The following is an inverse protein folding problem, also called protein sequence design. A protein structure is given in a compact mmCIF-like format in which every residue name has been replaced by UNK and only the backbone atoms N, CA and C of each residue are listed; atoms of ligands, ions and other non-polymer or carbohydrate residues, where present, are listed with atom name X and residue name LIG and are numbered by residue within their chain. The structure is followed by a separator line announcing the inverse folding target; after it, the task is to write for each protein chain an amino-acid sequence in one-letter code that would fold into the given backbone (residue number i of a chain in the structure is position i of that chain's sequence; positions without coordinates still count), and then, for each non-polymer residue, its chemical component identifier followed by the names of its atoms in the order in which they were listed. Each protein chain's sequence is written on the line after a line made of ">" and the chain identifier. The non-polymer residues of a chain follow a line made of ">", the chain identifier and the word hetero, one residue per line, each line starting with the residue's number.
data_IF_357817824542
#
_entry.id   IF_357817824542
#
_cell.length_a   1.000
_cell.length_b   1.000
_cell.length_c   1.000
_cell.angle_alpha   90.00
_cell.angle_beta   90.00
_cell.angle_gamma   90.00
#
_symmetry.space_group_name_H-M   'P 1'
#
loop_
_entity.id
_entity.type
_entity.pdbx_description
1 polymer ?
#
# COMPACT_ATOMS: atom_id res chain seq x y z
N UNK A 1 7.84 12.66 30.36
CA UNK A 1 8.78 13.45 29.73
C UNK A 1 8.65 13.00 28.36
N UNK A 2 7.89 13.41 27.06
CA UNK A 2 7.72 13.64 26.03
C UNK A 2 8.95 14.02 25.01
N UNK A 3 9.58 12.91 24.62
CA UNK A 3 10.43 13.29 23.77
C UNK A 3 9.56 13.36 22.26
N UNK A 4 9.26 14.36 22.17
CA UNK A 4 8.48 15.14 20.89
C UNK A 4 9.20 14.41 19.67
N UNK A 5 9.02 13.05 18.94
CA UNK A 5 9.40 12.99 18.35
C UNK A 5 10.28 14.48 17.34
N UNK A 6 11.32 14.44 17.36
CA UNK A 6 11.90 15.72 16.41
C UNK A 6 11.04 15.64 15.16
N UNK A 7 9.82 16.11 14.74
CA UNK A 7 9.32 16.84 13.84
C UNK A 7 10.35 17.81 12.79
N UNK A 8 10.82 16.98 12.34
CA UNK A 8 11.91 17.33 11.34
C UNK A 8 11.32 18.46 10.71
N UNK A 9 11.79 19.54 10.80
CA UNK A 9 11.75 20.87 9.90
C UNK A 9 11.86 20.72 8.73
N UNK A 10 11.81 19.47 7.63
CA UNK A 10 11.78 18.66 6.66
C UNK A 10 10.58 19.07 5.95
N UNK A 11 10.80 18.88 4.83
CA UNK A 11 9.41 18.41 3.37
C UNK A 11 9.10 17.40 3.79
N UNK A 12 7.57 17.86 3.66
CA UNK A 12 6.91 16.66 3.34
C UNK A 12 7.03 16.00 2.04
N UNK A 13 7.39 14.65 1.75
CA UNK A 13 8.17 14.24 0.98
C UNK A 13 6.75 13.58 0.23
N UNK A 14 6.92 13.62 -1.32
CA UNK A 14 5.45 13.68 -1.90
C UNK A 14 6.04 11.65 -2.88
N UNK A 15 5.45 11.24 -3.04
CA UNK A 15 5.35 9.50 -3.65
C UNK A 15 3.89 9.64 -5.02
N UNK A 16 5.24 10.00 -5.69
CA UNK A 16 4.02 9.39 -7.08
C UNK A 16 4.03 8.08 -7.71
N UNK A 17 3.11 7.14 -7.34
CA UNK A 17 2.66 5.98 -7.60
C UNK A 17 1.79 5.68 -8.82
N UNK A 18 3.05 5.54 -9.58
CA UNK A 18 3.22 4.66 -11.23
C UNK A 18 2.30 3.07 -11.37
N UNK A 19 2.61 2.66 -10.12
CA UNK A 19 2.03 1.18 -9.66
C UNK A 19 2.18 0.16 -11.34
N UNK A 20 1.13 0.16 -11.60
CA UNK A 20 1.42 -0.75 -12.96
C UNK A 20 0.81 -0.42 -14.31
N UNK A 21 0.42 0.95 -14.09
CA UNK A 21 0.33 2.29 -15.22
C UNK A 21 1.28 2.15 -16.15
N UNK A 22 2.31 2.15 -15.97
CA UNK A 22 2.81 1.47 -17.82
C UNK A 22 2.23 0.33 -18.46
N UNK A 23 1.78 -0.40 -17.46
CA UNK A 23 1.33 -1.38 -19.08
C UNK A 23 2.61 -2.37 -19.85
N UNK A 24 3.89 -2.57 -18.52
CA UNK A 24 4.74 -3.21 -19.34
C UNK A 24 5.72 -2.61 -20.41
N UNK A 25 5.64 -1.40 -20.65
CA UNK A 25 6.12 -0.65 -21.88
C UNK A 25 7.35 0.01 -20.49
N UNK A 26 8.38 0.07 -21.16
CA UNK A 26 9.50 1.01 -20.55
C UNK A 26 9.21 2.65 -21.25
N UNK A 27 9.14 2.63 -22.49
CA UNK A 27 9.27 4.00 -22.86
C UNK A 27 7.71 4.80 -21.94
N UNK A 28 6.66 3.82 -21.92
CA UNK A 28 5.57 4.37 -21.30
C UNK A 28 6.15 5.01 -19.66
N UNK A 29 6.98 4.13 -18.66
CA UNK A 29 7.36 3.97 -17.79
C UNK A 29 8.42 5.67 -17.73
N UNK A 30 9.21 5.45 -18.60
CA UNK A 30 9.77 6.66 -18.55
C UNK A 30 9.46 7.92 -18.47
N UNK A 31 8.18 8.16 -19.39
CA UNK A 31 7.34 9.26 -19.41
C UNK A 31 6.50 9.62 -17.92
N UNK A 32 6.09 8.88 -17.40
CA UNK A 32 5.49 8.79 -16.13
C UNK A 32 6.77 9.05 -15.06
N UNK A 33 7.82 8.52 -15.20
CA UNK A 33 8.97 9.53 -14.13
C UNK A 33 9.32 10.39 -14.52
N UNK A 34 9.23 10.97 -15.82
CA UNK A 34 9.48 12.35 -16.20
C UNK A 34 8.46 13.00 -15.83
N UNK A 35 6.80 13.04 -16.29
CA UNK A 35 5.96 13.88 -15.51
C UNK A 35 6.29 14.46 -14.49
N UNK A 36 6.18 12.63 -13.44
CA UNK A 36 5.96 12.90 -11.80
C UNK A 36 7.30 13.42 -11.32
N UNK A 37 8.80 13.74 -11.51
CA UNK A 37 9.53 14.82 -11.59
C UNK A 37 9.26 15.83 -11.78
N UNK A 38 9.20 16.31 -13.17
CA UNK A 38 8.77 17.73 -13.44
C UNK A 38 7.39 18.37 -12.33
N UNK A 39 6.40 17.74 -12.26
CA UNK A 39 5.23 17.58 -11.13
C UNK A 39 5.99 17.92 -9.61
N UNK A 40 6.75 17.37 -9.04
CA UNK A 40 7.39 17.67 -8.03
C UNK A 40 7.47 16.95 -7.57
N UNK A 41 7.19 15.31 -7.87
CA UNK A 41 7.93 14.01 -6.82
C UNK A 41 8.93 14.25 -6.16
N UNK A 42 8.88 14.09 -4.75
CA UNK A 42 10.58 13.37 -4.57
C UNK A 42 10.83 11.58 -4.65
N UNK A 43 9.97 11.26 -4.61
CA UNK A 43 10.15 9.16 -4.31
C UNK A 43 9.24 9.23 -5.94
N UNK A 44 9.41 8.08 -7.01
CA UNK A 44 8.97 7.49 -7.92
C UNK A 44 8.64 5.87 -7.41
N UNK A 45 7.14 5.36 -7.18
CA UNK A 45 6.94 4.41 -7.05
C UNK A 45 6.57 3.31 -7.93
N UNK A 46 6.88 2.23 -8.37
CA UNK A 46 6.24 0.77 -8.97
C UNK A 46 5.47 -0.20 -7.90
N UNK A 47 5.41 -1.09 -9.04
CA UNK A 47 4.44 -2.71 -7.72
C UNK A 47 5.26 -3.28 -9.20
N UNK A 48 6.17 -4.43 -8.05
CA UNK A 48 6.93 -5.11 -8.59
C UNK A 48 5.97 -7.19 -8.48
N UNK A 49 4.99 -7.05 -9.47
CA UNK A 49 3.53 -8.16 -9.95
C UNK A 49 3.92 -9.14 -9.85
N UNK A 50 4.12 -10.13 -9.25
CA UNK A 50 4.27 -11.84 -9.82
C UNK A 50 2.56 -12.29 -9.41
N UNK A 51 1.83 -12.35 -10.63
CA UNK A 51 0.32 -12.86 -10.33
C UNK A 51 0.59 -14.36 -8.91
N UNK A 52 1.28 -15.43 -9.08
CA UNK A 52 1.27 -16.71 -8.38
C UNK A 52 1.36 -16.08 -6.95
N UNK A 53 2.59 -15.02 -6.55
CA UNK A 53 2.53 -14.07 -5.37
C UNK A 53 1.45 -13.50 -4.97
N UNK A 54 0.85 -13.49 -5.46
CA UNK A 54 -0.81 -12.65 -4.85
C UNK A 54 -2.18 -13.10 -4.96
N UNK A 55 -1.93 -14.14 -6.11
CA UNK A 55 -3.48 -14.32 -6.26
C UNK A 55 -3.15 -16.21 -6.31
N UNK A 56 -4.28 -16.44 -6.21
CA UNK A 56 -4.59 -18.37 -6.75
C UNK A 56 -5.68 -17.92 -8.07
N UNK A 57 -4.90 -18.91 -8.65
CA UNK A 57 -5.68 -18.83 -9.98
C UNK A 57 -7.04 -18.50 -10.25
N UNK A 58 -7.73 -19.75 -9.54
CA UNK A 58 -9.65 -19.72 -9.36
C UNK A 58 -10.00 -18.62 -8.28
N UNK A 59 -9.20 -17.76 -8.63
CA UNK A 59 -9.94 -16.23 -7.68
C UNK A 59 -11.11 -15.36 -8.24
N UNK A 60 -11.33 -15.53 -9.17
CA UNK A 60 -12.64 -14.91 -9.43
C UNK A 60 -11.96 -13.99 -10.98
N UNK A 61 -12.84 -12.62 -11.09
CA UNK A 61 -12.98 -12.26 -12.30
C UNK A 61 -13.04 -10.87 -12.49
N UNK A 62 -12.46 -9.79 -12.10
CA UNK A 62 -12.78 -8.48 -12.88
C UNK A 62 -13.40 -7.88 -13.95
N UNK A 63 -14.26 -6.70 -13.98
CA UNK A 63 -14.84 -6.21 -14.92
C UNK A 63 -13.85 -4.75 -15.41
N UNK A 64 -13.10 -4.96 -16.48
CA UNK A 64 -12.50 -3.36 -17.22
C UNK A 64 -13.61 -3.68 -18.09
N UNK A 65 -12.99 -1.91 -18.81
CA UNK A 65 -13.99 -1.23 -19.94
C UNK A 65 -14.03 -2.22 -21.01
N UNK A 66 -13.26 -3.02 -21.15
CA UNK A 66 -12.56 -3.74 -22.45
C UNK A 66 -13.63 -5.31 -22.47
N UNK A 67 -13.86 -5.39 -20.79
CA UNK A 67 -14.55 -7.22 -20.82
C UNK A 67 -14.22 -6.95 -19.41
N UNK A 68 -15.09 -8.47 -18.73
CA UNK A 68 -14.51 -9.28 -17.72
C UNK A 68 -13.73 -10.20 -18.04
N UNK A 69 -12.68 -10.02 -17.59
CA UNK A 69 -11.50 -11.60 -17.42
C UNK A 69 -11.17 -11.75 -16.14
N UNK A 70 -10.29 -12.81 -16.11
CA UNK A 70 -9.97 -13.77 -14.89
C UNK A 70 -8.72 -12.48 -14.22
N UNK A 71 -9.17 -12.30 -12.86
CA UNK A 71 -8.52 -11.20 -12.37
C UNK A 71 -6.70 -12.25 -11.82
N UNK A 72 -6.33 -13.33 -12.14
CA UNK A 72 -5.35 -13.99 -12.00
C UNK A 72 -4.51 -13.70 -13.14
N UNK A 73 -5.38 -13.73 -14.59
CA UNK A 73 -4.64 -13.29 -15.81
C UNK A 73 -4.12 -11.81 -16.05
N UNK A 74 -5.17 -11.18 -15.11
CA UNK A 74 -5.18 -9.80 -15.56
C UNK A 74 -3.23 -9.25 -14.82
N UNK A 75 -3.29 -9.87 -13.73
CA UNK A 75 -2.17 -9.63 -13.14
C UNK A 75 -0.93 -10.15 -13.53
N UNK A 76 -1.29 -11.28 -14.00
CA UNK A 76 -0.22 -12.33 -15.75
C UNK A 76 0.46 -10.95 -16.16
N UNK A 77 -0.28 -9.87 -16.86
CA UNK A 77 -0.10 -9.78 -18.11
C UNK A 77 0.60 -8.49 -17.54
N UNK A 78 0.57 -8.20 -16.46
CA UNK A 78 1.38 -7.02 -15.73
C UNK A 78 2.65 -6.99 -15.16
N UNK A 79 3.31 -8.68 -15.09
CA UNK A 79 4.43 -9.03 -15.09
C UNK A 79 5.41 -8.31 -16.05
N UNK A 80 6.02 -8.08 -15.64
CA UNK A 80 7.54 -8.04 -16.19
C UNK A 80 8.98 -7.98 -15.81
N UNK A 81 10.08 -8.04 -16.28
CA UNK A 81 11.03 -8.40 -15.73
C UNK A 81 11.92 -8.04 -15.29
N UNK A 82 12.94 -8.45 -14.14
CA UNK A 82 13.45 -7.72 -13.27
C UNK A 82 14.21 -6.89 -13.76
N UNK A 83 14.55 -6.74 -15.51
CA UNK A 83 15.51 -5.88 -15.66
C UNK A 83 14.61 -4.56 -16.15
N UNK A 84 13.51 -4.67 -16.33
CA UNK A 84 12.24 -3.44 -16.07
C UNK A 84 12.87 -2.84 -15.09
N UNK A 85 12.87 -3.02 -13.96
CA UNK A 85 12.69 -2.45 -12.38
C UNK A 85 14.26 -1.96 -12.33
N UNK A 86 15.28 -2.13 -13.37
CA UNK A 86 16.82 -2.09 -12.89
C UNK A 86 16.44 -0.75 -13.89
N UNK A 87 16.11 -0.55 -14.90
CA UNK A 87 16.03 0.60 -15.80
C UNK A 87 15.59 1.49 -15.59
N UNK A 88 14.32 1.21 -14.67
CA UNK A 88 13.29 2.06 -14.26
C UNK A 88 14.19 3.26 -12.99
N UNK A 89 14.81 1.93 -11.84
CA UNK A 89 15.68 2.93 -10.80
C UNK A 89 16.26 3.31 -11.49
N UNK A 90 17.64 2.93 -12.58
CA UNK A 90 18.66 3.71 -12.71
C UNK A 90 18.41 5.40 -13.56
N UNK A 91 16.69 4.72 -14.20
CA UNK A 91 16.34 6.23 -14.71
C UNK A 91 16.11 7.33 -13.56
N UNK A 92 14.84 7.27 -12.50
CA UNK A 92 14.75 7.69 -11.23
C UNK A 92 15.85 8.54 -11.02
N UNK A 93 16.76 7.92 -10.64
CA UNK A 93 18.22 8.09 -9.81
C UNK A 93 19.12 9.44 -10.60
N UNK A 94 19.16 8.67 -11.95
CA UNK A 94 19.76 9.97 -13.09
C UNK A 94 18.86 11.49 -12.97
N UNK A 95 17.70 11.17 -12.84
CA UNK A 95 16.71 12.71 -12.52
C UNK A 95 16.62 13.47 -10.98
N UNK A 96 17.38 12.41 -10.21
CA UNK A 96 17.86 13.04 -8.90
C UNK A 96 16.04 12.77 -7.82
N UNK A 97 15.40 12.21 -8.23
CA UNK A 97 14.22 11.48 -7.66
C UNK A 97 14.91 10.20 -6.76
N UNK A 98 13.95 9.47 -5.54
CA UNK A 98 14.11 8.29 -5.26
C UNK A 98 13.15 7.42 -5.34
N UNK A 99 14.14 6.10 -5.71
CA UNK A 99 13.29 4.88 -6.42
C UNK A 99 12.22 3.94 -5.23
N UNK A 100 11.38 3.86 -5.38
CA UNK A 100 10.69 2.89 -4.24
C UNK A 100 9.94 1.58 -4.69
N UNK A 101 9.65 0.81 -4.68
CA UNK A 101 9.11 -0.35 -4.93
C UNK A 101 8.34 -1.38 -4.02
N UNK A 102 7.01 -2.11 -4.48
CA UNK A 102 6.36 -2.52 -3.54
C UNK A 102 6.40 -4.27 -4.12
N UNK A 103 7.07 -5.13 -3.66
CA UNK A 103 7.39 -6.54 -3.67
C UNK A 103 5.92 -7.12 -2.81
N UNK A 104 5.31 -7.90 -3.40
CA UNK A 104 4.39 -9.00 -2.81
C UNK A 104 4.76 -10.35 -2.12
N UNK A 105 5.33 -10.44 -2.58
CA UNK A 105 5.97 -12.36 -1.91
C UNK A 105 7.43 -12.57 -1.97
N UNK A 106 7.78 -13.56 -1.58
CA UNK A 106 9.53 -13.43 -1.09
C UNK A 106 10.46 -13.15 -2.69
N UNK A 107 9.73 -13.83 -3.81
CA UNK A 107 10.59 -13.88 -4.76
C UNK A 107 10.76 -12.38 -5.30
N UNK A 108 9.65 -11.45 -5.69
CA UNK A 108 10.03 -9.93 -5.46
C UNK A 108 10.78 -9.38 -4.77
N UNK A 109 10.43 -9.85 -3.06
CA UNK A 109 11.37 -9.09 -2.33
C UNK A 109 13.00 -9.36 -2.59
N UNK A 110 13.43 -10.72 -2.65
CA UNK A 110 14.74 -11.07 -3.04
C UNK A 110 14.93 -10.33 -4.06
N UNK A 111 14.15 -9.83 -5.31
CA UNK A 111 14.64 -9.00 -6.67
C UNK A 111 14.96 -7.55 -6.61
N UNK A 112 13.92 -7.28 -5.74
CA UNK A 112 14.26 -5.97 -5.16
C UNK A 112 15.30 -5.12 -4.72
N UNK A 113 15.29 -5.96 -3.69
CA UNK A 113 16.67 -6.28 -3.01
C UNK A 113 17.64 -6.22 -3.44
N UNK A 114 17.84 -7.01 -3.94
CA UNK A 114 19.12 -6.95 -5.07
C UNK A 114 19.48 -5.66 -6.11
N UNK A 115 18.76 -4.80 -6.09
CA UNK A 115 18.54 -3.88 -7.26
C UNK A 115 18.87 -2.72 -6.38
N UNK A 116 18.99 -2.46 -5.18
CA UNK A 116 19.46 -1.71 -4.08
C UNK A 116 17.98 -0.67 -4.16
N UNK A 117 17.12 -0.62 -3.72
CA UNK A 117 16.00 0.48 -4.36
C UNK A 117 16.41 1.72 -3.36
N UNK A 118 15.74 2.82 -3.35
CA UNK A 118 15.78 4.16 -2.09
C UNK A 118 14.82 3.59 -0.94
N UNK A 119 13.91 2.99 -1.27
CA UNK A 119 12.99 2.66 0.08
C UNK A 119 12.10 1.38 -0.62
N UNK A 120 11.80 0.29 0.55
CA UNK A 120 10.78 -0.77 0.29
C UNK A 120 9.30 -0.24 0.89
N UNK A 121 8.35 -0.75 0.05
CA UNK A 121 6.74 -0.16 0.00
C UNK A 121 6.29 -1.63 0.41
N UNK A 122 5.95 -1.99 1.59
CA UNK A 122 4.61 -2.74 2.07
C UNK A 122 2.95 -2.27 2.02
N UNK A 123 2.59 -2.54 0.61
CA UNK A 123 1.03 -2.47 0.86
C UNK A 123 0.24 -2.64 1.46
N UNK A 124 -1.35 -1.75 1.20
CA UNK A 124 -2.01 -2.41 2.69
C UNK A 124 -2.40 -4.02 3.18
N UNK A 125 -2.35 -4.69 1.60
CA UNK A 125 -3.17 -5.76 1.87
C UNK A 125 -2.06 -7.32 2.39
N UNK A 126 -0.85 -6.64 1.89
CA UNK A 126 0.28 -7.32 2.63
C UNK A 126 0.53 -6.89 3.93
N UNK A 127 -0.05 -6.21 4.54
CA UNK A 127 0.29 -5.94 6.28
C UNK A 127 0.16 -6.98 6.92
N UNK A 128 -0.48 -8.21 6.73
CA UNK A 128 -0.57 -9.20 7.65
C UNK A 128 0.40 -10.64 6.32
N UNK A 129 0.81 -10.23 6.03
CA UNK A 129 1.62 -11.54 4.93
C UNK A 129 2.74 -11.62 6.03
N UNK A 130 2.58 -12.25 6.98
CA UNK A 130 4.13 -12.47 7.64
C UNK A 130 5.13 -13.07 6.86
N UNK A 131 5.02 -14.22 6.84
CA UNK A 131 6.38 -14.91 6.07
C UNK A 131 6.76 -13.44 5.12
N UNK A 132 6.67 -12.79 4.67
CA UNK A 132 6.99 -11.60 3.51
C UNK A 132 7.91 -10.72 4.53
N UNK A 133 6.72 -10.51 5.40
CA UNK A 133 7.45 -9.60 7.11
C UNK A 133 8.67 -9.90 7.64
N UNK A 134 8.57 -11.51 7.60
CA UNK A 134 9.88 -11.55 8.20
C UNK A 134 10.94 -11.91 7.38
N UNK A 135 10.49 -12.44 6.19
CA UNK A 135 12.06 -11.84 5.47
C UNK A 135 12.31 -10.46 5.04
N UNK A 136 11.70 -9.89 5.00
CA UNK A 136 12.22 -8.31 4.59
C UNK A 136 12.78 -8.32 6.01
N UNK A 137 12.63 -8.42 7.01
CA UNK A 137 13.13 -8.04 8.50
C UNK A 137 14.79 -8.87 8.46
N UNK A 138 14.57 -10.40 8.05
CA UNK A 138 15.53 -11.04 7.95
C UNK A 138 16.73 -10.78 6.38
N UNK A 139 16.62 -10.31 6.03
CA UNK A 139 17.32 -10.18 4.58
C UNK A 139 17.53 -8.43 4.03
N UNK A 140 16.72 -7.57 4.47
CA UNK A 140 17.18 -6.11 4.25
C UNK A 140 18.22 -5.47 5.05
N UNK A 141 19.13 -5.67 3.77
CA UNK A 141 20.41 -4.54 4.45
C UNK A 141 20.51 -3.20 4.74
N UNK A 142 19.03 -2.84 5.59
CA UNK A 142 19.14 -1.55 6.29
C UNK A 142 18.07 -0.38 5.41
N UNK A 143 17.89 -1.00 3.85
CA UNK A 143 16.82 -0.13 3.53
C UNK A 143 15.24 0.68 4.16
N UNK A 144 15.13 1.78 4.16
CA UNK A 144 14.00 2.45 4.68
C UNK A 144 12.39 1.45 4.33
N UNK A 145 12.07 1.15 5.37
CA UNK A 145 10.44 0.24 5.11
C UNK A 145 9.18 1.34 4.84
N UNK A 146 8.68 1.56 4.26
CA UNK A 146 6.73 2.26 4.17
C UNK A 146 6.44 1.24 4.11
N UNK A 147 5.31 0.70 5.71
CA UNK A 147 4.20 0.33 5.74
C UNK A 147 2.91 1.05 5.19
N UNK A 148 2.04 0.66 4.44
CA UNK A 148 0.46 1.10 4.70
C UNK A 148 -0.50 0.46 4.75
N UNK A 149 -1.61 1.31 5.71
CA UNK A 149 -2.57 0.33 6.79
C UNK A 149 -3.92 0.32 6.40
N UNK A 150 -4.09 0.11 4.93
CA UNK A 150 -5.42 -0.07 4.79
C UNK A 150 -5.60 -1.15 5.48
N UNK A 151 -6.74 -1.72 5.38
CA UNK A 151 -7.97 -2.94 5.25
C UNK A 151 -7.31 -3.49 6.53
N UNK A 152 -7.13 -2.61 7.53
CA UNK A 152 -6.40 -2.91 9.02
C UNK A 152 -6.74 -2.55 9.93
N UNK A 153 -6.77 -3.24 11.11
CA UNK A 153 -7.11 -2.99 12.48
C UNK A 153 -5.68 -2.14 13.56
N UNK A 154 -6.18 -1.35 14.52
CA UNK A 154 -4.97 -1.16 15.01
C UNK A 154 -3.90 -2.25 15.51
N UNK A 155 -4.62 -3.39 16.00
CA UNK A 155 -4.01 -4.86 15.97
C UNK A 155 -2.95 -5.61 15.35
N UNK A 156 -3.49 -5.14 13.60
CA UNK A 156 -3.12 -6.05 12.63
C UNK A 156 -1.62 -5.05 12.48
N UNK A 157 -1.45 -3.88 12.75
CA UNK A 157 -0.78 -2.29 12.73
C UNK A 157 0.71 -3.13 13.23
N UNK A 158 0.17 -3.32 14.92
CA UNK A 158 0.63 -3.47 16.12
C UNK A 158 1.52 -5.04 15.33
N UNK A 159 0.93 -6.21 15.08
CA UNK A 159 1.54 -6.91 14.95
C UNK A 159 2.85 -6.83 13.95
N UNK A 160 2.23 -6.57 12.90
CA UNK A 160 3.10 -6.44 11.83
C UNK A 160 4.46 -5.61 12.26
N UNK A 161 3.89 -4.24 12.90
CA UNK A 161 5.49 -3.79 13.50
C UNK A 161 6.16 -4.56 14.65
N UNK A 162 5.76 -5.51 15.24
CA UNK A 162 5.90 -6.29 16.13
C UNK A 162 7.22 -7.20 15.54
N UNK A 163 6.95 -7.28 13.98
CA UNK A 163 8.07 -8.33 12.99
C UNK A 163 8.69 -7.11 12.68
N UNK A 164 8.23 -6.62 12.15
CA UNK A 164 9.31 -5.06 11.07
C UNK A 164 10.32 -4.07 11.80
N UNK A 165 9.77 -4.43 13.15
CA UNK A 165 10.49 -3.10 14.20
C UNK A 165 9.84 -1.65 13.85
N UNK A 166 10.68 -0.64 14.31
CA UNK A 166 9.88 1.00 14.24
C UNK A 166 11.32 1.29 14.04
N UNK A 167 12.32 1.21 13.59
CA UNK A 167 13.21 1.36 12.95
C UNK A 167 13.73 1.75 11.51
N UNK A 168 13.97 3.04 10.91
CA UNK A 168 13.37 3.23 9.46
C UNK A 168 12.33 2.74 8.94
N UNK A 169 11.34 2.74 9.94
CA UNK A 169 9.81 2.49 9.35
C UNK A 169 9.05 3.53 8.95
N UNK A 170 8.24 4.46 8.38
CA UNK A 170 7.40 5.09 7.97
C UNK A 170 5.84 4.17 7.86
N UNK A 171 4.80 4.50 8.86
CA UNK A 171 3.23 4.33 8.64
C UNK A 171 2.49 5.01 7.83
N UNK A 172 1.90 4.65 6.76
CA UNK A 172 1.19 5.02 5.91
C UNK A 172 -0.08 5.06 6.29
N UNK A 173 -0.89 6.13 6.64
CA UNK A 173 -2.52 5.83 6.81
C UNK A 173 -3.42 5.77 5.72
N UNK A 174 -4.10 5.02 4.98
CA UNK A 174 -4.89 4.44 3.49
C UNK A 174 -5.80 3.50 4.48
N UNK A 175 -7.09 4.35 3.43
CA UNK A 175 -8.46 3.71 2.90
C UNK A 175 -8.30 2.57 1.54
N UNK A 176 -8.56 1.17 1.54
CA UNK A 176 -8.09 0.53 0.67
C UNK A 176 -9.56 0.29 -0.26
N UNK A 177 -9.53 1.76 -0.69
CA UNK A 177 -11.69 1.52 -1.57
C UNK A 177 -10.71 2.14 -2.78
N UNK A 178 -11.11 2.45 -4.12
CA UNK A 178 -10.97 3.09 -5.05
C UNK A 178 -11.76 3.28 -5.78
N UNK A 179 -12.27 4.64 -5.88
CA UNK A 179 -12.56 5.80 -5.33
C UNK A 179 -11.96 5.35 -4.11
N UNK A 180 -11.43 6.32 -2.84
CA UNK A 180 -12.08 6.07 -1.58
C UNK A 180 -12.62 7.54 -1.26
N UNK A 181 -14.04 7.49 -0.16
CA UNK A 181 -14.72 8.38 0.05
C UNK A 181 -13.94 9.48 0.98
N UNK A 182 -13.86 10.65 0.72
CA UNK A 182 -13.04 11.65 1.53
C UNK A 182 -13.60 11.83 2.98
N UNK A 183 -14.85 11.20 3.23
CA UNK A 183 -15.63 11.37 4.79
C UNK A 183 -14.92 10.64 5.55
N UNK A 184 -14.71 9.33 5.27
CA UNK A 184 -14.16 8.54 5.49
C UNK A 184 -12.69 8.08 6.18
N UNK A 185 -11.71 9.52 5.58
CA UNK A 185 -10.25 9.17 5.65
C UNK A 185 -9.90 9.31 7.35
N UNK A 186 -10.67 9.88 7.77
CA UNK A 186 -10.41 10.07 9.27
C UNK A 186 -8.60 10.74 9.57
N UNK A 187 -8.04 12.02 9.14
CA UNK A 187 -6.97 12.55 8.34
C UNK A 187 -6.19 12.64 10.04
N UNK A 188 -6.66 12.61 11.01
CA UNK A 188 -6.23 12.91 12.49
C UNK A 188 -5.40 11.63 13.18
N UNK A 189 -5.74 10.53 12.17
CA UNK A 189 -5.11 9.23 12.45
C UNK A 189 -3.77 9.43 12.18
N UNK A 190 -3.05 10.14 11.17
CA UNK A 190 -1.61 10.47 11.03
C UNK A 190 -0.64 10.91 12.40
N UNK A 191 -1.20 11.80 13.37
CA UNK A 191 -0.69 12.09 14.27
C UNK A 191 -1.22 10.95 15.60
N UNK A 192 -2.09 10.22 15.51
CA UNK A 192 -2.29 9.38 16.54
C UNK A 192 -1.86 8.13 16.20
N UNK A 193 -1.21 7.57 14.94
CA UNK A 193 -0.36 6.80 14.62
C UNK A 193 0.73 7.02 15.15
N UNK A 194 1.61 8.26 14.12
CA UNK A 194 3.22 8.57 15.07
C UNK A 194 3.02 8.58 16.41
N UNK A 195 2.02 9.09 17.09
CA UNK A 195 2.29 8.81 18.54
C UNK A 195 2.16 8.02 19.26
N UNK A 196 1.29 6.94 18.86
CA UNK A 196 0.88 5.76 19.72
C UNK A 196 2.03 5.01 19.37
N UNK A 197 2.53 4.65 18.03
CA UNK A 197 3.92 3.57 17.83
C UNK A 197 5.10 4.44 17.85
N UNK A 198 5.19 5.69 18.03
CA UNK A 198 6.34 6.36 18.23
C UNK A 198 7.42 6.35 16.62
N UNK A 199 6.76 6.38 15.70
CA UNK A 199 7.26 5.91 13.56
C UNK A 199 6.56 7.44 13.66
N UNK A 200 7.68 7.51 12.57
CA UNK A 200 7.04 8.59 11.18
C UNK A 200 5.67 8.29 11.00
N UNK A 201 5.02 9.05 10.14
CA UNK A 201 3.68 8.53 9.96
C UNK A 201 2.91 9.48 8.30
N UNK A 202 2.11 8.78 7.82
CA UNK A 202 1.94 9.94 6.41
C UNK A 202 0.46 9.22 6.17
N UNK A 203 -0.08 9.30 4.94
CA UNK A 203 -0.97 9.01 3.68
C UNK A 203 -0.41 8.26 2.54
N UNK A 204 -1.63 7.34 2.60
CA UNK A 204 -1.25 6.61 1.04
C UNK A 204 -3.25 7.27 0.30
N UNK A 205 -2.82 8.01 -0.24
CA UNK A 205 -4.11 8.88 -1.02
C UNK A 205 -5.34 8.08 -2.47
N UNK A 206 -6.06 7.49 -1.78
CA UNK A 206 -6.67 7.42 -2.81
C UNK A 206 -8.11 8.33 -3.27
N UNK A 207 -8.58 9.14 -2.63
CA UNK A 207 -9.23 10.14 -3.06
C UNK A 207 -9.66 10.62 -4.28
N UNK A 208 -9.97 11.85 -5.19
CA UNK A 208 -10.21 12.34 -6.26
C UNK A 208 -9.65 13.69 -6.09
N UNK A 209 -10.06 14.57 -5.37
CA UNK A 209 -9.73 15.78 -4.89
C UNK A 209 -7.77 15.69 -4.60
N UNK A 210 -7.30 16.40 -5.50
CA UNK A 210 -5.74 16.90 -5.47
C UNK A 210 -5.05 17.50 -4.08
N UNK A 211 -5.80 17.93 -3.64
CA UNK A 211 -5.87 19.55 -2.09
C UNK A 211 -5.98 18.86 -0.90
N UNK A 212 -7.32 18.71 -0.76
CA UNK A 212 -7.96 18.29 0.10
C UNK A 212 -7.44 17.65 1.66
N UNK A 213 -7.21 16.38 1.23
CA UNK A 213 -6.94 15.00 1.89
C UNK A 213 -5.57 15.47 1.72
N UNK A 214 -4.83 15.27 1.10
CA UNK A 214 -3.07 15.79 0.88
C UNK A 214 -2.51 17.24 1.85
N UNK A 215 -3.36 18.52 1.66
CA UNK A 215 -2.97 19.29 2.53
C UNK A 215 -3.35 19.43 3.83
N UNK A 216 -4.91 18.38 4.21
CA UNK A 216 -4.90 17.83 5.69
C UNK A 216 -3.83 17.24 6.13
N UNK A 217 -3.56 16.44 5.26
CA UNK A 217 -2.37 15.46 6.09
C UNK A 217 -0.97 16.08 6.39
N UNK A 218 -0.76 17.12 5.73
CA UNK A 218 -0.07 17.95 6.49
C UNK A 218 0.21 18.56 7.25
N UNK A 219 -0.93 19.14 7.42
CA UNK A 219 -1.51 19.80 9.12
C UNK A 219 -1.33 18.82 10.19
N UNK A 220 -1.61 17.60 9.60
CA UNK A 220 -1.46 16.29 10.89
C UNK A 220 -0.44 16.13 11.23
N UNK A 221 1.08 16.60 10.00
CA UNK A 221 1.92 16.18 10.35
C UNK A 221 2.87 15.24 9.68
N UNK A 222 2.18 14.68 8.29
CA UNK A 222 2.38 13.79 7.60
C UNK A 222 4.08 13.98 6.90
N UNK A 223 4.69 12.71 7.11
CA UNK A 223 6.17 13.17 6.73
C UNK A 223 6.36 12.46 4.90
N UNK A 224 5.35 11.69 4.91
CA UNK A 224 5.21 11.57 2.94
C UNK A 224 3.51 11.49 2.84
N UNK A 225 3.15 11.44 1.28
CA UNK A 225 1.99 11.60 1.03
C UNK A 225 2.31 10.73 -0.73
N UNK A 226 1.37 9.84 -0.56
CA UNK A 226 1.28 8.46 -1.88
C UNK A 226 0.16 8.79 -2.49
N UNK A 227 0.43 9.08 -3.78
CA UNK A 227 -0.89 9.45 -5.22
C UNK A 227 -0.33 8.22 -6.05
N UNK A 228 -1.86 7.93 -6.60
CA UNK A 228 -1.72 7.54 -7.56
C UNK A 228 -1.41 8.58 -8.98
N UNK A 229 -0.79 8.14 -10.12
CA UNK A 229 -0.34 8.92 -11.16
C UNK A 229 -0.91 8.11 -12.04
N UNK A 230 -1.14 8.63 -13.53
CA UNK A 230 -1.52 8.25 -14.85
C UNK A 230 -1.02 9.34 -16.18
N UNK A 231 -1.00 8.81 -17.66
CA UNK A 231 -0.97 9.44 -18.59
C UNK A 231 -2.26 9.77 -19.29
N UNK A 232 -2.69 8.93 -18.38
CA UNK A 232 -4.39 8.95 -19.29
C UNK A 232 -5.86 8.01 -18.20
N UNK A 233 -6.69 8.60 -17.79
CA UNK A 233 -7.62 7.96 -16.70
C UNK A 233 -8.56 6.86 -17.80
N UNK A 234 -8.57 6.53 -19.13
CA UNK A 234 -9.03 6.09 -19.99
C UNK A 234 -8.44 4.97 -20.71
N UNK A 235 -7.32 4.44 -19.52
CA UNK A 235 -6.87 3.18 -20.12
C UNK A 235 -7.53 1.82 -18.98
N UNK A 236 -7.25 0.87 -20.04
CA UNK A 236 -7.34 -0.71 -19.24
C UNK A 236 -6.53 -0.96 -17.69
N UNK A 237 -5.46 0.09 -17.40
CA UNK A 237 -4.71 0.40 -16.25
C UNK A 237 -5.95 0.21 -14.61
N UNK A 238 -5.45 -0.75 -13.80
CA UNK A 238 -6.47 -1.10 -12.16
C UNK A 238 -6.58 -0.19 -11.62
N UNK A 239 -5.39 1.06 -11.60
CA UNK A 239 -5.53 2.17 -10.52
C UNK A 239 -5.77 3.58 -11.42
N UNK A 240 -5.77 3.28 -12.82
CA UNK A 240 -5.73 4.41 -13.65
C UNK A 240 -7.22 5.49 -13.74
N UNK A 241 -8.20 4.87 -13.55
CA UNK A 241 -9.29 5.54 -12.91
C UNK A 241 -9.37 6.33 -11.73
N UNK A 242 -8.97 6.29 -10.75
CA UNK A 242 -8.59 7.15 -10.15
C UNK A 242 -7.23 7.80 -9.69
N UNK A 243 -6.42 7.45 -10.22
CA UNK A 243 -5.43 8.01 -10.31
C UNK A 243 -5.15 9.51 -10.89
N UNK A 244 -4.69 10.71 -10.48
CA UNK A 244 -3.88 11.95 -11.30
C UNK A 244 -3.27 12.35 -12.19
N UNK A 245 -4.16 12.56 -13.01
CA UNK A 245 -3.29 13.13 -14.00
C UNK A 245 -2.00 13.92 -13.71
N UNK A 246 -1.20 14.01 -14.29
CA UNK A 246 -0.05 15.27 -14.39
C UNK A 246 -0.23 16.59 -13.75
N UNK A 247 -0.96 17.29 -14.33
CA UNK A 247 -1.76 18.53 -13.98
C UNK A 247 -2.23 18.86 -12.72
N UNK A 248 -2.76 17.39 -12.34
CA UNK A 248 -3.33 17.97 -10.53
C UNK A 248 -2.47 16.91 -10.07
N UNK A 249 -1.28 16.23 -10.28
CA UNK A 249 -0.85 16.01 -9.38
C UNK A 249 -0.03 17.11 -9.17
N UNK A 250 0.38 18.01 -10.42
CA UNK A 250 1.47 18.82 -10.08
C UNK A 250 1.32 19.62 -8.99
N UNK A 251 -0.25 20.33 -8.69
CA UNK A 251 -0.85 21.11 -8.39
C UNK A 251 -1.13 20.72 -6.87
N UNK A 252 -1.27 19.50 -6.79
CA UNK A 252 -1.27 18.52 -5.45
C UNK A 252 0.02 18.97 -4.72
N UNK A 253 1.25 18.69 -5.14
CA UNK A 253 2.62 19.12 -5.03
C UNK A 253 2.71 20.58 -4.59
N UNK A 254 2.40 21.24 -5.05
CA UNK A 254 2.29 22.50 -5.27
C UNK A 254 1.43 23.16 -3.62
N UNK A 255 0.84 22.61 -3.67
CA UNK A 255 -0.67 22.77 -2.51
C UNK A 255 0.30 22.24 -1.33
N UNK A 256 0.54 21.34 -1.21
CA UNK A 256 1.50 20.31 -0.07
C UNK A 256 2.85 21.17 0.49
N UNK A 257 3.34 21.50 -0.45
CA UNK A 257 4.72 22.14 -0.62
C UNK A 257 4.42 23.55 -0.01
N UNK A 258 3.16 24.41 -0.39
CA UNK A 258 2.99 25.84 0.80
C UNK A 258 2.42 24.95 2.18
N UNK A 259 1.61 24.19 2.28
CA UNK A 259 1.26 23.81 3.75
C UNK A 259 2.00 23.81 4.16
N UNK A 260 4.04 22.87 4.17
CA UNK A 260 4.46 22.66 4.59
C UNK A 260 5.34 24.12 4.75
N UNK A 261 5.45 25.03 4.04
CA UNK A 261 5.75 26.78 4.18
C UNK A 261 4.60 27.43 5.34
N UNK A 262 3.69 26.87 5.32
CA UNK A 262 2.90 27.39 6.32
C UNK A 262 3.47 26.82 7.58
N UNK A 263 3.27 25.66 8.28
CA UNK A 263 4.21 24.81 8.88
C UNK A 263 5.24 25.28 9.38
N UNK A 264 6.37 25.57 8.80
CA UNK A 264 7.46 26.25 8.35
C UNK A 264 8.01 27.67 9.18
N UNK A 265 6.58 28.67 8.79
CA UNK A 265 6.64 29.69 8.92
C UNK A 265 6.06 29.95 10.75
N UNK A 266 4.94 29.43 10.93
CA UNK A 266 4.14 29.42 12.22
C UNK A 266 4.40 28.53 13.00
N UNK A 267 4.99 27.75 12.99
CA UNK A 267 5.58 26.60 13.87
C UNK A 267 3.96 25.13 13.69
N UNK A 268 4.23 24.34 14.52
CA UNK A 268 3.40 23.01 13.88
C UNK A 268 1.84 23.38 14.91
N UNK A 269 1.52 23.94 15.55
CA UNK A 269 0.38 23.93 16.12
C UNK A 269 -0.42 25.15 15.86
N UNK A 270 0.18 26.62 15.49
CA UNK A 270 -0.19 27.54 14.76
C UNK A 270 -0.47 27.18 13.14
N UNK A 271 0.72 26.86 12.51
CA UNK A 271 0.21 26.36 11.21
C UNK A 271 -0.44 25.08 10.97
N UNK A 272 -0.58 23.90 11.78
CA UNK A 272 -1.62 23.38 11.37
C UNK A 272 -3.24 23.79 11.47
N UNK A 273 -2.82 25.01 12.58
CA UNK A 273 -4.82 26.21 12.46
C UNK A 273 -4.96 26.18 11.27
N UNK A 274 -3.48 27.23 10.90
CA UNK A 274 -4.02 28.03 9.41
C UNK A 274 -4.45 26.81 8.36
N UNK A 275 -3.53 26.08 8.20
CA UNK A 275 -4.09 25.04 7.15
C UNK A 275 -5.36 24.80 6.98
N UNK A 276 -5.59 24.30 8.48
CA UNK A 276 -7.27 23.84 8.83
C UNK A 276 -8.21 24.82 8.41
N UNK A 277 -8.03 26.34 8.66
CA UNK A 277 -9.07 27.90 8.49
C UNK A 277 -8.84 27.67 6.81
N UNK A 278 -7.81 27.75 5.87
CA UNK A 278 -7.26 27.69 5.20
C UNK A 278 -8.18 26.71 3.74
N UNK A 279 -8.47 25.24 4.11
CA UNK A 279 -9.08 24.50 3.57
C UNK A 279 -10.68 24.38 4.36
N UNK A 280 -10.84 25.13 5.38
CA UNK A 280 -12.12 25.62 5.57
C UNK A 280 -12.99 26.50 4.88
N UNK A 281 -12.12 27.65 4.25
CA UNK A 281 -12.86 28.74 3.46
C UNK A 281 -12.94 28.41 1.97
N UNK A 282 -12.27 26.72 1.61
CA UNK A 282 -11.98 26.71 0.24
C UNK A 282 -13.19 25.13 0.07
N UNK A 283 -13.51 24.61 1.26
CA UNK A 283 -13.86 23.43 0.92
C UNK A 283 -15.53 23.52 1.85
N UNK A 284 -15.36 24.34 2.89
CA UNK A 284 -16.72 24.35 3.93
C UNK A 284 -16.27 23.49 5.13
N UNK A 285 -16.65 24.30 6.15
CA UNK A 285 -16.24 23.93 7.25
C UNK A 285 -16.61 22.51 7.89
N UNK A 286 -17.98 22.09 7.17
CA UNK A 286 -18.53 20.34 7.66
C UNK A 286 -17.58 19.43 7.12
N UNK A 287 -17.44 19.90 5.62
CA UNK A 287 -16.53 18.77 4.57
C UNK A 287 -15.21 18.44 5.26
N UNK A 288 -14.35 19.43 5.60
CA UNK A 288 -13.00 19.91 6.11
C UNK A 288 -13.23 18.97 7.65
N UNK A 289 -13.94 19.10 8.53
CA UNK A 289 -14.15 18.72 10.04
C UNK A 289 -14.50 16.65 9.74
N UNK A 290 -15.47 16.52 8.37
CA UNK A 290 -15.43 15.08 8.00
C UNK A 290 -14.46 14.15 7.69
N UNK A 291 -13.61 14.90 6.61
CA UNK A 291 -12.23 14.60 6.17
C UNK A 291 -11.23 14.39 7.29
N UNK A 292 -11.03 15.32 8.22
CA UNK A 292 -10.15 15.07 9.39
C UNK A 292 -10.22 13.78 10.56
N UNK A 293 -12.15 13.67 10.83
CA UNK A 293 -12.53 12.83 11.29
C UNK A 293 -11.92 12.56 12.95
N UNK A 294 -12.24 11.45 13.77
CA UNK A 294 -12.00 11.62 15.07
C UNK A 294 -11.02 10.87 15.75
N UNK A 295 -9.45 10.74 14.61
CA UNK A 295 -8.33 10.35 14.90
C UNK A 295 -8.60 9.30 15.66
N UNK A 296 -9.32 8.36 15.63
CA UNK A 296 -9.55 6.60 16.38
C UNK A 296 -9.79 6.05 15.71
N UNK A 297 -8.66 4.97 15.15
CA UNK A 297 -8.21 3.64 14.17
C UNK A 297 -9.45 2.51 14.40
N UNK A 298 -10.15 3.29 12.83
CA UNK A 298 -11.44 2.26 12.84
C UNK A 298 -10.97 1.81 11.06
N UNK A 299 -12.02 0.23 10.73
CA UNK A 299 -11.87 0.28 9.64
C UNK A 299 -13.10 1.47 9.08
N UNK A 300 -12.74 1.55 7.92
CA UNK A 300 -13.66 2.72 6.90
C UNK A 300 -14.66 1.50 6.78
N UNK A 301 -16.15 2.03 6.51
CA UNK A 301 -17.10 1.66 6.38
C UNK A 301 -17.22 1.06 4.42
N UNK A 302 -16.11 1.91 3.70
CA UNK A 302 -16.07 1.21 2.29
C UNK A 302 -14.59 -0.08 2.41
N UNK A 303 -14.30 -0.26 3.51
CA UNK A 303 -13.19 -1.45 3.58
C UNK A 303 -13.72 -2.83 4.74
N UNK A 304 -15.04 -2.40 5.02
CA UNK A 304 -15.55 -3.49 5.59
C UNK A 304 -15.96 -4.95 4.97
N UNK A 305 -16.26 -4.35 3.68
CA UNK A 305 -16.43 -6.22 3.26
C UNK A 305 -15.30 -6.27 2.40
N UNK A 306 -14.02 -5.61 2.50
CA UNK A 306 -12.98 -6.25 1.87
C UNK A 306 -11.98 -6.67 3.15
N UNK A 307 -12.30 -6.42 4.29
CA UNK A 307 -11.56 -7.03 5.29
C UNK A 307 -11.15 -8.33 5.32
N UNK A 308 -10.14 -8.93 5.77
CA UNK A 308 -10.23 -10.58 5.77
C UNK A 308 -9.77 -11.04 4.39
N UNK A 309 -10.43 -10.56 3.28
CA UNK A 309 -10.89 -10.82 1.73
C UNK A 309 -9.35 -10.26 1.09
N UNK A 310 -9.27 -9.23 1.07
CA UNK A 310 -8.20 -8.27 0.56
C UNK A 310 -6.99 -9.03 0.60
N UNK A 311 -6.79 -8.74 2.17
CA UNK A 311 -5.71 -9.33 3.01
C UNK A 311 -5.64 -10.58 2.68
N UNK A 312 -4.32 -11.35 3.29
CA UNK A 312 -3.32 -12.18 3.02
C UNK A 312 -4.11 -13.32 4.01
N UNK A 313 -4.27 -14.61 3.31
CA UNK A 313 -4.95 -15.82 4.10
C UNK A 313 -4.20 -17.19 3.36
N UNK A 314 -4.19 -18.51 4.35
CA UNK A 314 -3.46 -19.90 3.72
C UNK A 314 -4.64 -19.91 2.77
N UNK A 315 -4.46 -20.51 1.88
CA UNK A 315 -5.05 -21.28 0.45
C UNK A 315 -4.21 -22.72 0.10
N UNK A 316 -5.32 -23.26 -0.01
CA UNK A 316 -4.49 -24.47 -0.85
C UNK A 316 -4.23 -24.67 -2.50
N UNK A 317 -3.00 -24.98 -2.65
CA UNK A 317 -2.71 -25.43 -3.99
C UNK A 317 -2.98 -25.71 -5.40
N UNK A 318 -3.97 -27.24 -4.76
CA UNK A 318 -4.37 -28.01 -5.70
C UNK A 318 -5.67 -29.30 -4.77
N UNK A 319 -6.09 -30.06 -5.62
CA UNK A 319 -6.83 -30.76 -4.68
C UNK A 319 -6.47 -31.78 -4.09
N UNK A 320 -6.06 -31.86 -2.24
CA UNK A 320 -5.15 -33.09 -1.78
C UNK A 320 -6.85 -34.29 -1.51
N UNK A 321 -6.24 -35.15 -0.82
CA UNK A 321 -7.15 -36.32 -0.33
C UNK A 321 -6.75 -36.50 1.14
N UNK A 322 -7.71 -37.29 1.84
CA UNK A 322 -7.83 -37.24 3.22
C UNK A 322 -6.52 -38.42 3.36
N UNK A 323 -5.75 -37.41 4.20
CA UNK A 323 -4.41 -38.44 4.74
C UNK A 323 -3.33 -37.88 4.37
N UNK A 324 -3.66 -36.69 3.51
CA UNK A 324 -2.46 -36.28 3.27
C UNK A 324 -1.08 -35.42 3.67
N UNK A 325 -0.05 -35.64 3.88
CA UNK A 325 0.45 -34.78 4.95
C UNK A 325 0.88 -33.69 4.22
N UNK A 326 0.72 -32.19 4.58
CA UNK A 326 1.22 -30.93 3.85
C UNK A 326 2.59 -30.80 3.49
N UNK A 327 2.98 -30.55 2.78
CA UNK A 327 4.36 -29.73 2.53
C UNK A 327 4.78 -28.64 1.79
N UNK A 328 5.79 -28.21 1.81
CA UNK A 328 5.71 -26.94 1.44
C UNK A 328 5.23 -26.71 -0.34
N UNK A 329 4.58 -25.34 -0.59
CA UNK A 329 4.37 -25.26 -1.91
C UNK A 329 2.72 -26.04 -1.51
N UNK A 330 1.92 -27.18 -0.88
CA UNK A 330 0.75 -27.53 -0.75
C UNK A 330 -0.21 -26.46 -0.50
N UNK A 331 0.28 -25.50 0.17
CA UNK A 331 -0.68 -23.82 0.75
C UNK A 331 0.02 -22.88 0.80
N UNK A 332 -0.53 -22.09 0.28
CA UNK A 332 0.34 -20.64 -0.09
C UNK A 332 -0.41 -19.49 0.67
N UNK A 333 0.27 -18.53 0.98
CA UNK A 333 -0.25 -17.20 1.78
C UNK A 333 -1.01 -16.40 0.47
N UNK A 334 -2.04 -16.37 -0.35
CA UNK A 334 -2.63 -15.45 -1.20
C UNK A 334 -3.61 -14.30 -0.46
N UNK A 335 -3.77 -13.62 -1.40
CA UNK A 335 -5.36 -12.94 -1.24
C UNK A 335 -6.21 -13.98 -1.31
N UNK A 336 -7.59 -13.51 -0.93
CA UNK A 336 -8.85 -14.34 -0.99
C UNK A 336 -9.22 -14.03 -2.14
N UNK A 337 -9.68 -12.33 -2.20
CA UNK A 337 -10.44 -11.98 -3.33
C UNK A 337 -11.66 -11.89 -3.51
N UNK A 338 -12.03 -12.59 -4.66
CA UNK A 338 -13.90 -12.41 -5.63
C UNK A 338 -13.98 -13.43 -4.70
N UNK A 339 -14.23 -14.83 -4.90
CA UNK A 339 -14.74 -16.03 -4.98
C UNK A 339 -14.50 -16.94 -4.05
N UNK A 340 -13.14 -17.41 -3.74
CA UNK A 340 -12.82 -18.07 -2.73
C UNK A 340 -13.03 -18.05 -1.46
N UNK A 341 -12.76 -18.85 -0.49
CA UNK A 341 -13.33 -19.11 0.69
C UNK A 341 -11.87 -18.32 1.63
N UNK A 342 -12.34 -17.75 2.35
CA UNK A 342 -11.28 -16.82 3.52
C UNK A 342 -10.49 -18.18 4.08
N UNK A 343 -9.42 -18.22 3.99
CA UNK A 343 -8.45 -19.33 4.92
C UNK A 343 -8.25 -18.67 6.09
N UNK A 344 -7.44 -19.62 7.24
CA UNK A 344 -6.97 -19.09 8.51
C UNK A 344 -5.85 -18.40 8.11
N UNK A 345 -5.34 -17.37 9.40
CA UNK A 345 -4.05 -16.59 8.81
C UNK A 345 -3.16 -16.75 9.05
N UNK A 346 -2.37 -15.85 8.14
CA UNK A 346 -0.99 -16.07 7.48
C UNK A 346 0.45 -16.57 8.64
N UNK A 347 -0.33 -16.00 10.34
CA UNK A 347 0.36 -16.59 11.45
C UNK A 347 0.47 -17.84 11.56
N UNK A 348 -0.15 -18.76 11.19
CA UNK A 348 -0.83 -20.21 11.31
C UNK A 348 0.16 -21.25 9.36
N UNK A 349 0.96 -20.43 8.64
CA UNK A 349 1.59 -21.11 8.05
C UNK A 349 2.43 -22.07 8.13
N UNK A 350 3.57 -21.67 8.78
CA UNK A 350 4.94 -22.87 8.81
C UNK A 350 4.33 -23.96 9.23
N UNK A 351 3.13 -23.74 10.63
CA UNK A 351 2.36 -24.74 11.56
C UNK A 351 1.62 -25.75 10.27
N UNK A 352 1.89 -25.61 9.22
CA UNK A 352 0.64 -26.45 8.38
C UNK A 352 1.74 -27.58 8.08
N UNK A 353 3.14 -27.29 7.43
CA UNK A 353 3.58 -27.86 7.32
C UNK A 353 3.96 -29.11 8.18
N UNK A 354 3.83 -30.29 7.14
CA UNK A 354 3.87 -31.81 8.23
C UNK A 354 2.43 -32.25 8.66
N UNK A 355 1.71 -31.24 8.86
CA UNK A 355 -0.06 -31.63 9.07
C UNK A 355 -0.51 -32.78 8.17
N UNK A 356 -1.78 -33.48 8.46
CA UNK A 356 -2.26 -34.36 7.88
C UNK A 356 -3.90 -34.04 7.59
N UNK A 357 -4.34 -34.16 6.51
CA UNK A 357 -5.95 -33.64 6.60
C UNK A 357 -6.48 -34.68 6.82
N UNK A 358 -7.53 -34.61 7.59
CA UNK A 358 -8.86 -35.14 8.11
C UNK A 358 -10.20 -35.44 6.60
N UNK A 359 -9.64 -34.71 5.60
CA UNK A 359 -10.98 -34.85 4.77
C UNK A 359 -9.97 -34.52 3.32
N UNK A 360 -11.14 -34.85 2.37
CA UNK A 360 -10.24 -34.44 0.99
C UNK A 360 -10.78 -32.43 1.47
N UNK A 361 -9.66 -32.26 0.51
CA UNK A 361 -9.66 -30.70 0.01
C UNK A 361 -9.82 -29.92 -1.48
N UNK A 362 -10.33 -28.64 -1.59
CA UNK A 362 -10.16 -28.39 -2.98
C UNK A 362 -9.20 -27.42 -3.20
N UNK A 363 -8.65 -27.18 -4.77
CA UNK A 363 -7.91 -26.47 -5.23
C UNK A 363 -8.23 -25.02 -4.94
N UNK A 364 -7.75 -23.96 -4.21
CA UNK A 364 -8.37 -22.55 -3.99
C UNK A 364 -9.07 -22.26 -2.68
N UNK A 365 -9.35 -23.41 -2.03
CA UNK A 365 -10.19 -23.70 -1.04
C UNK A 365 -9.67 -22.59 0.21
N UNK A 366 -9.37 -21.97 0.85
CA UNK A 366 -8.75 -21.56 2.30
C UNK A 366 -8.50 -22.47 3.02
N UNK A 367 -7.56 -22.78 3.46
CA UNK A 367 -7.51 -23.29 4.58
C UNK A 367 -7.93 -23.45 6.20
N UNK A 368 -8.54 -24.61 6.67
CA UNK A 368 -9.41 -24.02 7.72
C UNK A 368 -8.70 -24.85 9.01
N UNK A 369 -9.31 -24.82 10.17
CA UNK A 369 -8.56 -25.25 11.30
C UNK A 369 -8.94 -26.71 11.42
N UNK A 370 -10.09 -26.96 11.12
CA UNK A 370 -10.42 -28.47 10.78
C UNK A 370 -10.25 -29.26 10.02
N UNK A 371 -9.51 -28.28 8.71
CA UNK A 371 -8.98 -29.41 7.90
C UNK A 371 -7.75 -30.66 8.41
N UNK A 372 -7.47 -30.21 9.92
CA UNK A 372 -6.13 -31.29 10.90
C UNK A 372 -6.86 -31.80 11.79
N UNK A 373 -6.49 -32.53 11.94
CA UNK A 373 -6.06 -33.31 13.40
C UNK A 373 -5.23 -32.36 14.30
N UNK A 374 -6.07 -32.14 15.61
CA UNK A 374 -5.28 -30.85 16.96
C UNK A 374 -4.50 -31.65 17.26
#
# INVERSE_FOLDING_TARGET
>A
MLQLIKMNSGKTLVIAEIGTSHGGSLEKAKKLIDGAKEAGADIIKFQWVYAEEILHPNTGFVNLPTGKIPLYERFKELEVKPEFFRDCLEYTKSLGAKFMCSPFGLRSLHELIQIQPDYIKIASPELNHYPLLNELKNSNPGIPVVLSSGVSTKEDIQKALSITGTKNVTLLHCITSYPAPEDEYNVRLINTLSRDFNIAAGISDHSLDPVLVPCLAVSQGAQMIEKHITLSKETDGLDDPVALDLEQFAHMCFCVHQSDAVLRHYGFELGQQEIIAQMEVQYGNERVQKVLGSGIKQLAPSEEANYGRTNRSCHFMRDFSKGHVIQKGDVEVLRTEKVLSVGIGPEFYESLIGKVLTHDVKNGAGVQKEDFKL
#
